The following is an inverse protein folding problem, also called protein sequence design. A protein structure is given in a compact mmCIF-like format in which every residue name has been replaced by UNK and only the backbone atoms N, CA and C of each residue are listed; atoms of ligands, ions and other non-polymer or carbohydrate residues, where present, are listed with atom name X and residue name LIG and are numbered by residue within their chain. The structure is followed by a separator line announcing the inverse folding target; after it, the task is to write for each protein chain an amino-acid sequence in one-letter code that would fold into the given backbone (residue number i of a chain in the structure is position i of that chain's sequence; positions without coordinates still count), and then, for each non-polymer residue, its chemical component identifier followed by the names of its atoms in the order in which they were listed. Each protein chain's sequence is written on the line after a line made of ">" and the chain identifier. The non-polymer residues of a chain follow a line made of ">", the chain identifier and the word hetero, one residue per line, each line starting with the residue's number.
data_IF_578130556197
#
_entry.id   IF_578130556197
#
_cell.length_a   1.000
_cell.length_b   1.000
_cell.length_c   1.000
_cell.angle_alpha   90.00
_cell.angle_beta   90.00
_cell.angle_gamma   90.00
#
_symmetry.space_group_name_H-M   'P 1'
#
loop_
_entity.id
_entity.type
_entity.pdbx_description
1 polymer ?
#
# COMPACT_ATOMS: atom_id res chain seq x y z
N UNK A 1 -6.52 -1.07 -10.08
CA UNK A 1 -6.30 -0.80 -8.68
C UNK A 1 -8.10 -0.31 -8.49
N UNK A 2 -8.31 -0.33 -6.97
CA UNK A 2 -9.30 0.37 -6.60
C UNK A 2 -9.25 1.84 -5.62
N UNK A 3 -9.82 2.50 -5.42
CA UNK A 3 -9.59 3.79 -5.45
C UNK A 3 -9.21 3.37 -3.51
N UNK A 4 -9.35 2.64 -3.09
CA UNK A 4 -8.87 2.25 -1.46
C UNK A 4 -7.22 2.05 -1.58
N UNK A 5 -7.04 1.05 -2.67
CA UNK A 5 -5.84 0.43 -3.25
C UNK A 5 -4.70 1.33 -3.18
N UNK A 6 -5.40 2.59 -3.94
CA UNK A 6 -4.58 4.01 -4.52
C UNK A 6 -4.26 4.71 -3.01
N UNK A 7 -5.02 4.43 -2.03
CA UNK A 7 -4.91 5.06 -0.62
C UNK A 7 -3.70 4.69 -0.32
N UNK A 8 -3.61 3.50 0.06
CA UNK A 8 -2.80 2.71 0.71
C UNK A 8 -1.43 2.48 -0.01
N UNK A 9 -1.32 2.30 -1.46
CA UNK A 9 -0.81 2.51 -2.11
C UNK A 9 0.36 3.98 -1.58
N UNK A 10 0.08 4.39 -1.69
CA UNK A 10 0.50 6.27 -1.32
C UNK A 10 1.03 6.30 0.06
N UNK A 11 0.22 5.89 1.42
CA UNK A 11 0.76 5.82 2.48
C UNK A 11 2.04 4.34 3.05
N UNK A 12 1.73 3.70 2.02
CA UNK A 12 2.61 2.50 2.18
C UNK A 12 3.77 3.03 1.53
N UNK A 13 4.51 3.86 0.68
CA UNK A 13 5.38 4.44 -0.32
C UNK A 13 5.81 5.66 0.61
N UNK A 14 4.99 5.93 1.57
CA UNK A 14 5.34 7.80 2.05
C UNK A 14 6.45 6.92 3.66
N UNK A 15 6.24 5.48 3.78
CA UNK A 15 6.96 4.75 5.04
C UNK A 15 5.78 4.59 6.15
N UNK A 16 4.09 4.32 6.06
CA UNK A 16 2.89 4.13 7.27
C UNK A 16 3.19 2.48 7.31
N UNK A 17 3.20 2.06 8.45
CA UNK A 17 2.79 0.86 8.44
C UNK A 17 1.46 0.54 8.53
N UNK A 18 1.00 -0.72 8.76
CA UNK A 18 -0.04 -1.30 8.19
C UNK A 18 -1.17 -0.51 9.34
N UNK A 19 -0.74 -0.78 10.57
CA UNK A 19 -1.52 -0.03 12.16
C UNK A 19 -1.63 1.36 11.61
N UNK A 20 -0.78 2.10 11.47
CA UNK A 20 -0.89 3.66 11.27
C UNK A 20 -1.67 4.00 9.80
N UNK A 21 -1.88 3.18 8.65
CA UNK A 21 -2.65 3.45 7.62
C UNK A 21 -3.92 2.85 8.11
N UNK A 22 -4.12 1.92 8.95
CA UNK A 22 -5.70 1.95 9.31
C UNK A 22 -6.00 2.81 10.43
N UNK A 23 -5.30 3.40 10.95
CA UNK A 23 -5.63 4.65 12.02
C UNK A 23 -6.32 6.05 11.09
N UNK A 24 -5.23 6.20 10.26
CA UNK A 24 -5.35 7.12 9.22
C UNK A 24 -6.62 7.33 8.05
N UNK A 25 -7.25 5.86 7.89
CA UNK A 25 -8.22 5.76 6.98
C UNK A 25 -9.12 5.19 7.88
N UNK A 26 -9.77 5.14 9.15
CA UNK A 26 -10.29 4.74 10.17
C UNK A 26 -10.93 3.25 9.63
N UNK A 27 -10.17 2.20 9.76
CA UNK A 27 -10.35 0.92 9.16
C UNK A 27 -9.55 -0.16 10.05
N UNK A 28 -10.15 -1.26 10.06
CA UNK A 28 -9.33 -2.15 10.56
C UNK A 28 -7.79 -2.50 10.03
N UNK A 29 -6.56 -2.97 10.43
CA UNK A 29 -5.61 -3.42 10.41
C UNK A 29 -5.71 -4.75 9.36
N UNK A 30 -6.39 -5.63 9.69
CA UNK A 30 -6.69 -6.77 9.00
C UNK A 30 -7.27 -6.09 7.24
N UNK A 31 -7.95 -4.95 7.49
CA UNK A 31 -8.93 -4.31 5.88
C UNK A 31 -7.06 -4.14 5.33
N UNK A 32 -6.98 -3.07 6.03
CA UNK A 32 -5.09 -2.64 5.07
C UNK A 32 -4.48 -3.77 5.11
N UNK A 33 -4.46 -4.78 5.64
CA UNK A 33 -3.64 -6.14 5.35
C UNK A 33 -4.42 -6.78 3.59
N UNK A 34 -5.45 -7.39 4.15
CA UNK A 34 -6.70 -7.52 2.74
C UNK A 34 -6.40 -6.77 1.38
N UNK A 35 -6.35 -5.44 1.30
CA UNK A 35 -5.97 -4.08 0.11
C UNK A 35 -4.61 -4.47 -0.42
N UNK A 36 -3.55 -4.37 0.84
CA UNK A 36 -2.34 -4.42 0.41
C UNK A 36 -2.04 -5.65 -0.45
N UNK A 37 -2.63 -7.02 0.20
CA UNK A 37 -2.74 -8.09 -0.74
C UNK A 37 -2.95 -7.78 -1.94
N UNK A 38 -3.83 -7.53 -2.29
CA UNK A 38 -4.83 -7.37 -3.38
C UNK A 38 -3.90 -6.76 -4.39
N UNK A 39 -3.70 -5.24 -3.81
CA UNK A 39 -2.33 -4.49 -4.13
C UNK A 39 -1.00 -5.06 -4.79
N UNK A 40 -0.69 -5.79 -4.17
CA UNK A 40 0.81 -6.37 -4.17
C UNK A 40 0.77 -7.36 -5.59
N UNK A 41 -0.57 -8.49 -5.51
CA UNK A 41 -1.00 -9.51 -6.52
C UNK A 41 -0.99 -8.68 -7.82
N UNK A 42 -2.14 -7.29 -7.82
CA UNK A 42 -1.80 -6.62 -9.04
C UNK A 42 -1.40 -5.81 -9.66
N UNK A 43 -0.11 -5.63 -8.99
CA UNK A 43 1.66 -5.51 -9.42
C UNK A 43 2.43 -6.35 -9.42
N UNK A 44 2.00 -7.19 -8.85
CA UNK A 44 3.33 -8.62 -9.27
C UNK A 44 4.68 -8.02 -8.44
N UNK A 45 4.18 -8.00 -6.98
CA UNK A 45 5.49 -7.39 -6.12
C UNK A 45 5.15 -8.48 -5.18
N UNK A 46 6.53 -8.83 -4.06
CA UNK A 46 6.20 -9.87 -3.61
C UNK A 46 6.61 -9.42 -1.71
N UNK A 47 7.03 -8.28 -1.97
CA UNK A 47 7.50 -7.31 -0.65
C UNK A 47 7.58 -5.73 -0.83
N UNK A 48 7.39 -5.05 0.72
CA UNK A 48 7.38 -3.55 0.44
C UNK A 48 8.54 -3.25 -0.30
N UNK A 49 9.74 -3.75 -0.31
CA UNK A 49 10.87 -3.00 -1.01
C UNK A 49 10.78 -2.77 -2.34
N UNK A 50 10.11 -4.05 -2.84
CA UNK A 50 9.37 -3.91 -4.78
C UNK A 50 8.73 -2.59 -4.92
N UNK A 51 7.87 -3.00 -3.77
CA UNK A 51 6.48 -1.28 -3.64
C UNK A 51 7.42 0.21 -3.90
N UNK A 52 8.26 0.34 -2.70
CA UNK A 52 9.15 1.66 -2.65
C UNK A 52 9.58 1.80 -3.50
N UNK A 53 10.60 0.24 -4.63
CA UNK A 53 11.01 0.67 -6.00
C UNK A 53 10.20 1.33 -7.38
N UNK A 54 9.05 0.08 -7.05
CA UNK A 54 7.78 0.83 -8.35
C UNK A 54 7.52 2.00 -8.24
N UNK A 55 7.01 3.08 -6.93
CA UNK A 55 6.91 3.81 -6.49
C UNK A 55 7.73 5.01 -6.97
N UNK A 56 9.30 4.86 -6.83
CA UNK A 56 10.24 5.74 -7.32
C UNK A 56 10.22 5.42 -8.75
N UNK A 57 10.54 4.12 -9.36
CA UNK A 57 10.27 4.36 -11.06
C UNK A 57 9.51 4.64 -11.10
N UNK A 58 8.22 5.25 -10.93
CA UNK A 58 6.88 5.58 -11.49
C UNK A 58 6.79 7.05 -11.00
N UNK A 59 7.71 7.59 -10.35
CA UNK A 59 7.72 9.17 -10.13
C UNK A 59 6.52 9.80 -8.98
N UNK A 60 6.44 8.45 -8.39
CA UNK A 60 5.21 8.52 -7.15
C UNK A 60 5.83 8.40 -5.83
N UNK A 61 7.23 8.77 -5.94
CA UNK A 61 8.16 9.27 -4.75
C UNK A 61 9.43 10.27 -5.23
#
# INVERSE_FOLDING_TARGET
>A
MSPREKEIFRLLAEGYSNKEIADELVISPSTVHSHRGNLMEKLGLNNRRELIQYARRRGLL
#
